data_IF_154538306245
#
_entry.id   IF_154538306245
#
_cell.length_a   1.000
_cell.length_b   1.000
_cell.length_c   1.000
_cell.angle_alpha   90.00
_cell.angle_beta   90.00
_cell.angle_gamma   90.00
#
_symmetry.space_group_name_H-M   'P 1'
#
loop_
_entity.id
_entity.type
_entity.pdbx_description
1 polymer ?
#
# COMPACT_ATOMS: atom_id res chain seq x y z
N UNK A 1 22.22 26.27 9.40
CA UNK A 1 20.63 26.15 9.21
C UNK A 1 19.60 26.51 10.41
N UNK A 2 18.60 27.21 10.01
CA UNK A 2 17.57 27.56 11.28
C UNK A 2 16.87 26.88 11.45
N UNK A 3 16.48 26.37 12.70
CA UNK A 3 15.17 25.27 13.00
C UNK A 3 14.27 25.47 11.88
N UNK A 4 13.48 26.59 11.74
CA UNK A 4 12.40 26.99 11.00
C UNK A 4 13.01 26.21 9.51
N UNK A 5 14.14 26.16 9.16
CA UNK A 5 14.34 25.96 7.48
C UNK A 5 14.00 24.52 7.60
N UNK A 6 14.93 23.53 8.61
CA UNK A 6 14.40 22.17 9.03
C UNK A 6 13.11 21.62 8.91
N UNK A 7 12.40 22.36 9.91
CA UNK A 7 11.19 22.12 9.76
C UNK A 7 10.33 21.85 8.22
N UNK A 8 10.80 22.69 7.74
CA UNK A 8 10.06 23.20 6.19
C UNK A 8 10.24 22.02 5.35
N UNK A 9 12.04 21.66 5.45
CA UNK A 9 12.36 20.64 4.73
C UNK A 9 11.79 19.04 4.89
N UNK A 10 11.89 18.86 6.37
CA UNK A 10 11.58 17.67 6.92
C UNK A 10 9.81 17.74 5.99
N UNK A 11 9.08 18.68 6.86
CA UNK A 11 7.61 18.54 6.24
C UNK A 11 7.39 18.49 4.40
N UNK A 12 8.52 18.87 3.71
CA UNK A 12 8.25 18.60 2.24
C UNK A 12 8.81 16.88 1.90
N UNK A 13 9.44 16.34 2.75
CA UNK A 13 9.91 15.39 2.94
C UNK A 13 9.11 13.98 3.43
N UNK A 14 8.32 14.36 4.57
CA UNK A 14 6.98 13.52 4.89
C UNK A 14 6.22 13.51 3.73
N UNK A 15 5.65 14.77 2.75
CA UNK A 15 4.64 15.27 1.97
C UNK A 15 5.31 13.95 0.87
N UNK A 16 6.45 14.13 0.36
CA UNK A 16 7.08 13.00 -0.87
C UNK A 16 7.10 12.08 -0.44
N UNK A 17 6.84 11.24 0.57
CA UNK A 17 7.03 10.15 1.09
C UNK A 17 5.89 9.87 1.45
N UNK A 18 4.89 10.18 1.46
CA UNK A 18 3.34 10.44 2.04
C UNK A 18 2.92 9.76 0.19
N UNK A 19 3.09 10.66 -0.62
CA UNK A 19 2.87 10.49 -2.40
C UNK A 19 3.51 9.06 -2.89
N UNK A 20 5.01 9.15 -2.02
CA UNK A 20 5.07 7.54 -2.81
C UNK A 20 4.09 5.80 -2.42
N UNK A 21 4.29 6.37 -0.52
CA UNK A 21 2.84 5.13 -0.28
C UNK A 21 1.65 5.45 -1.22
N UNK A 22 1.17 6.44 -0.96
CA UNK A 22 -0.13 6.37 -2.13
C UNK A 22 -0.19 5.69 -3.31
N UNK A 23 0.92 6.19 -4.30
CA UNK A 23 1.11 5.17 -5.28
C UNK A 23 1.95 3.80 -5.36
N UNK A 24 2.51 3.59 -4.28
CA UNK A 24 2.40 1.93 -3.73
C UNK A 24 1.21 1.07 -3.36
N UNK A 25 0.18 1.88 -2.74
CA UNK A 25 -1.22 1.21 -2.33
C UNK A 25 -2.30 1.11 -3.54
N UNK A 26 -1.77 2.11 -4.72
CA UNK A 26 -2.37 2.04 -6.31
C UNK A 26 -1.92 1.22 -6.66
N UNK A 27 -0.25 0.68 -6.71
CA UNK A 27 0.06 -0.12 -7.17
C UNK A 27 -0.37 -1.56 -7.13
N UNK A 28 -0.38 -1.63 -5.57
CA UNK A 28 -0.80 -3.09 -4.78
C UNK A 28 -2.67 -3.08 -5.54
N UNK A 29 -3.19 -2.52 -5.00
CA UNK A 29 -4.57 -2.81 -5.25
C UNK A 29 -5.13 -2.75 -7.21
N UNK A 30 -4.15 -2.17 -8.03
CA UNK A 30 -4.44 -2.96 -9.15
C UNK A 30 -3.77 -4.05 -9.43
N UNK A 31 -2.68 -4.81 -8.96
CA UNK A 31 -1.82 -5.74 -8.77
C UNK A 31 -2.94 -6.79 -7.68
N UNK A 32 -3.69 -6.54 -6.74
CA UNK A 32 -4.90 -7.42 -6.17
C UNK A 32 -6.13 -7.63 -7.14
N UNK A 33 -6.74 -6.77 -8.03
CA UNK A 33 -7.27 -6.48 -9.17
C UNK A 33 -7.39 -8.17 -10.35
N UNK A 34 -5.87 -7.89 -10.70
CA UNK A 34 -5.28 -8.59 -11.48
C UNK A 34 -5.16 -9.82 -11.10
N UNK A 35 -5.11 -10.11 -9.64
CA UNK A 35 -5.30 -11.26 -8.96
C UNK A 35 -6.59 -12.27 -8.69
N UNK A 36 -7.60 -11.65 -8.37
CA UNK A 36 -8.58 -11.77 -8.62
C UNK A 36 -8.80 -12.19 -9.92
N UNK A 37 -8.69 -11.37 -11.05
CA UNK A 37 -9.19 -12.39 -12.17
C UNK A 37 -8.58 -13.49 -12.99
N UNK A 38 -6.80 -13.51 -12.59
CA UNK A 38 -6.11 -15.01 -12.88
C UNK A 38 -7.38 -16.08 -12.07
N UNK A 39 -7.44 -15.63 -10.89
CA UNK A 39 -8.29 -16.84 -10.15
C UNK A 39 -9.79 -17.03 -10.69
N UNK A 40 -10.30 -16.18 -11.12
CA UNK A 40 -11.72 -16.04 -11.81
C UNK A 40 -11.46 -17.35 -12.83
N UNK A 41 -10.54 -17.22 -13.45
CA UNK A 41 -10.16 -17.89 -15.39
C UNK A 41 -9.74 -18.96 -14.59
N UNK A 42 -8.86 -19.43 -13.59
CA UNK A 42 -8.75 -20.39 -13.00
C UNK A 42 -9.83 -21.23 -12.99
N UNK A 43 -11.02 -20.75 -12.22
CA UNK A 43 -11.75 -21.63 -11.35
C UNK A 43 -13.12 -21.79 -13.12
N UNK A 44 -13.11 -21.02 -13.39
CA UNK A 44 -14.08 -21.02 -15.06
C UNK A 44 -13.13 -22.32 -15.85
N UNK A 45 -11.90 -22.42 -16.07
CA UNK A 45 -11.07 -23.65 -16.71
C UNK A 45 -11.15 -24.82 -15.44
N UNK A 46 -11.10 -24.64 -14.89
CA UNK A 46 -11.69 -25.80 -13.46
C UNK A 46 -13.05 -26.54 -13.79
N UNK A 47 -13.82 -25.43 -13.90
CA UNK A 47 -15.53 -25.40 -14.17
C UNK A 47 -15.50 -26.46 -15.45
N UNK A 48 -14.88 -26.27 -16.67
CA UNK A 48 -14.88 -26.39 -17.89
C UNK A 48 -14.39 -28.00 -18.03
N UNK A 49 -13.13 -27.99 -17.02
CA UNK A 49 -12.80 -29.59 -17.02
C UNK A 49 -13.65 -30.67 -15.98
N UNK A 50 -14.08 -30.42 -15.24
CA UNK A 50 -15.58 -31.08 -14.14
C UNK A 50 -16.96 -31.23 -15.39
N UNK A 51 -17.11 -30.08 -15.87
CA UNK A 51 -18.28 -30.21 -16.84
C UNK A 51 -18.68 -30.81 -18.53
N UNK A 52 -17.24 -31.32 -18.73
CA UNK A 52 -17.22 -31.61 -20.15
C UNK A 52 -17.01 -33.16 -20.05
N UNK A 53 -17.43 -33.81 -18.79
CA UNK A 53 -17.29 -35.41 -18.91
C UNK A 53 -18.03 -35.66 -19.65
N UNK A 54 -18.29 -36.78 -20.70
CA UNK A 54 -19.43 -37.24 -20.98
C UNK A 54 -20.40 -37.97 -19.69
N UNK A 55 -21.75 -37.10 -19.34
CA UNK A 55 -22.10 -37.76 -18.27
C UNK A 55 -22.33 -38.87 -18.48
N UNK A 56 -23.22 -39.79 -18.08
CA UNK A 56 -23.29 -40.94 -18.38
C UNK A 56 -24.71 -41.80 -19.26
N UNK A 57 -25.31 -40.77 -19.72
CA UNK A 57 -26.55 -40.44 -20.52
C UNK A 57 -26.61 -40.84 -21.59
N UNK A 58 -25.22 -40.50 -22.41
CA UNK A 58 -24.63 -41.34 -23.73
C UNK A 58 -24.36 -42.19 -24.44
N UNK A 59 -25.56 -43.21 -24.20
CA UNK A 59 -24.90 -45.33 -24.13
C UNK A 59 -24.98 -44.92 -25.81
N UNK A 60 -24.61 -43.85 -26.58
CA UNK A 60 -23.85 -44.07 -28.04
C UNK A 60 -22.89 -42.49 -28.40
N UNK A 61 -22.04 -42.69 -27.60
CA UNK A 61 -20.99 -42.44 -27.91
C UNK A 61 -20.06 -42.72 -29.27
N UNK A 62 -19.72 -42.27 -30.00
CA UNK A 62 -19.05 -42.36 -31.13
C UNK A 62 -17.68 -42.31 -30.51
N UNK A 63 -16.83 -43.23 -31.19
CA UNK A 63 -14.82 -43.35 -30.27
C UNK A 63 -14.43 -41.96 -30.67
N UNK A 64 -14.75 -41.84 -31.78
CA UNK A 64 -13.69 -40.24 -32.31
C UNK A 64 -14.71 -39.13 -31.82
N UNK A 65 -15.89 -39.16 -31.52
CA UNK A 65 -16.08 -37.56 -30.49
C UNK A 65 -15.62 -38.09 -28.28
N UNK A 66 -15.31 -39.11 -27.91
CA UNK A 66 -15.04 -39.49 -27.30
C UNK A 66 -13.30 -38.86 -27.28
N UNK A 67 -12.53 -39.02 -28.43
CA UNK A 67 -10.97 -38.47 -28.27
C UNK A 67 -11.12 -37.50 -28.42
N UNK A 68 -12.08 -36.87 -29.22
CA UNK A 68 -11.78 -35.47 -28.90
C UNK A 68 -12.41 -34.58 -27.67
N UNK A 69 -13.34 -35.48 -26.72
CA UNK A 69 -13.89 -34.90 -25.33
C UNK A 69 -12.27 -35.02 -24.42
N UNK A 70 -12.03 -35.92 -24.90
CA UNK A 70 -10.71 -36.33 -23.75
C UNK A 70 -9.12 -35.03 -24.63
N UNK A 71 -9.03 -35.18 -25.57
CA UNK A 71 -8.15 -34.03 -26.18
C UNK A 71 -8.62 -33.01 -25.68
N UNK A 72 -9.84 -32.32 -25.66
CA UNK A 72 -10.18 -31.00 -25.30
C UNK A 72 -10.22 -30.68 -23.63
N UNK A 73 -10.38 -31.57 -23.29
CA UNK A 73 -10.07 -31.71 -21.69
C UNK A 73 -8.81 -31.56 -21.07
N UNK A 74 -7.71 -32.59 -21.76
CA UNK A 74 -6.31 -32.14 -21.57
C UNK A 74 -5.81 -30.98 -21.93
N UNK A 75 -6.67 -30.19 -22.97
CA UNK A 75 -5.93 -28.38 -23.63
C UNK A 75 -6.25 -27.82 -22.05
N UNK A 76 -7.45 -28.13 -21.88
CA UNK A 76 -7.95 -27.26 -20.98
C UNK A 76 -7.03 -27.40 -19.49
N UNK A 77 -7.05 -28.95 -19.19
CA UNK A 77 -6.27 -28.62 -17.82
C UNK A 77 -4.85 -28.36 -18.04
N UNK A 78 -4.11 -28.51 -19.25
CA UNK A 78 -2.60 -27.64 -19.70
C UNK A 78 -2.58 -26.27 -19.69
N UNK A 79 -4.07 -25.94 -19.92
CA UNK A 79 -3.99 -24.40 -19.76
C UNK A 79 -4.49 -23.56 -18.64
N UNK A 80 -5.28 -24.59 -17.41
CA UNK A 80 -5.36 -24.79 -15.75
C UNK A 80 -4.05 -24.46 -15.25
N UNK A 81 -2.92 -25.18 -15.74
CA UNK A 81 -2.00 -25.45 -14.95
C UNK A 81 -0.72 -24.26 -15.13
N UNK A 82 -0.94 -24.00 -16.57
CA UNK A 82 -0.02 -22.27 -16.76
C UNK A 82 -0.77 -21.16 -16.11
N UNK A 83 -2.04 -21.50 -16.39
CA UNK A 83 -2.74 -20.27 -15.33
C UNK A 83 -2.04 -20.49 -13.75
N UNK A 84 -2.44 -21.35 -13.17
CA UNK A 84 -1.95 -21.39 -11.48
C UNK A 84 -0.51 -21.07 -11.22
N UNK A 85 0.48 -21.86 -12.48
CA UNK A 85 2.19 -21.11 -12.41
C UNK A 85 1.54 -19.46 -12.55
N UNK A 86 1.08 -19.11 -13.61
CA UNK A 86 1.22 -17.29 -13.54
C UNK A 86 1.01 -16.53 -12.22
N UNK A 87 -0.27 -17.10 -11.76
CA UNK A 87 -1.00 -17.02 -10.44
C UNK A 87 0.06 -16.94 -9.44
N UNK A 88 0.91 -17.76 -9.04
CA UNK A 88 1.68 -17.95 -8.13
C UNK A 88 2.80 -17.19 -8.30
N UNK A 89 2.99 -17.10 -9.58
CA UNK A 89 4.29 -16.32 -9.88
C UNK A 89 3.70 -14.32 -9.49
N UNK A 90 2.44 -14.12 -10.10
CA UNK A 90 1.46 -12.93 -9.63
C UNK A 90 1.86 -12.85 -8.10
N UNK A 91 1.11 -13.41 -7.48
CA UNK A 91 1.25 -13.50 -5.93
C UNK A 91 2.81 -13.27 -5.12
N UNK A 92 3.91 -14.08 -5.64
CA UNK A 92 5.28 -13.85 -5.72
C UNK A 92 5.73 -12.11 -5.13
N UNK A 93 5.02 -12.18 -6.77
CA UNK A 93 5.47 -10.26 -6.72
C UNK A 93 4.43 -9.22 -6.18
N UNK A 94 3.58 -9.96 -5.75
CA UNK A 94 2.32 -9.05 -4.93
C UNK A 94 3.09 -9.09 -3.80
N UNK A 95 4.04 -10.00 -2.80
CA UNK A 95 4.30 -10.46 -1.53
C UNK A 95 5.59 -9.36 -1.47
N UNK A 96 6.54 -9.07 -2.78
CA UNK A 96 7.29 -8.27 -2.90
C UNK A 96 6.85 -6.67 -2.43
N UNK A 97 5.77 -6.40 -3.69
CA UNK A 97 5.32 -5.02 -3.59
C UNK A 97 4.56 -4.43 -2.01
N UNK A 98 4.32 -5.56 -1.04
CA UNK A 98 3.51 -5.38 -0.06
C UNK A 98 4.65 -5.30 0.77
N UNK A 99 5.99 -5.58 1.04
CA UNK A 99 7.28 -5.79 1.43
C UNK A 99 7.87 -3.98 1.31
N UNK A 100 7.85 -3.72 -0.06
CA UNK A 100 8.29 -2.25 0.20
C UNK A 100 6.96 -1.08 0.27
N UNK A 101 5.62 -1.16 0.37
CA UNK A 101 4.69 -0.29 1.17
C UNK A 101 4.73 -0.44 2.33
N UNK A 102 5.35 -1.36 3.11
CA UNK A 102 5.53 -1.63 4.24
C UNK A 102 6.78 -0.69 4.80
N UNK A 103 7.78 -0.70 3.79
CA UNK A 103 9.24 -0.28 4.17
C UNK A 103 8.77 1.40 3.88
N UNK A 104 8.40 1.43 3.05
CA UNK A 104 7.71 2.89 2.85
C UNK A 104 6.86 3.93 3.78
N UNK A 105 5.97 3.14 4.50
CA UNK A 105 5.01 3.22 5.28
C UNK A 105 6.05 3.43 6.83
N UNK A 106 6.77 2.89 6.97
CA UNK A 106 8.03 3.03 8.44
C UNK A 106 8.30 4.23 8.11
N UNK A 107 9.19 4.53 6.79
CA UNK A 107 9.72 5.17 6.57
C UNK A 107 9.16 6.77 6.65
N UNK A 108 7.81 7.09 6.01
CA UNK A 108 7.01 8.03 6.16
C UNK A 108 7.04 8.31 7.75
N UNK A 109 6.21 7.16 8.51
CA UNK A 109 6.08 7.42 9.85
C UNK A 109 7.01 7.87 10.54
N UNK A 110 7.99 7.76 10.76
CA UNK A 110 9.69 7.89 11.26
C UNK A 110 10.15 9.43 10.94
N UNK A 111 9.79 10.15 9.95
CA UNK A 111 10.22 11.12 9.42
C UNK A 111 8.83 11.97 9.99
N UNK A 112 7.99 11.38 10.11
CA UNK A 112 6.85 12.19 10.92
C UNK A 112 6.91 12.46 12.18
N UNK A 113 7.86 11.50 12.82
CA UNK A 113 7.76 11.52 14.19
C UNK A 113 8.96 12.39 14.61
N UNK A 114 10.07 12.61 13.59
CA UNK A 114 11.06 13.80 14.25
C UNK A 114 10.64 14.86 13.15
N UNK A 115 9.96 15.61 12.52
CA UNK A 115 8.71 16.52 12.02
C UNK A 115 8.02 16.71 13.21
N UNK A 116 7.42 16.03 14.24
CA UNK A 116 6.77 16.36 15.46
C UNK A 116 7.74 17.10 16.71
N UNK A 117 8.38 16.24 16.58
CA UNK A 117 9.59 16.35 17.76
C UNK A 117 10.10 17.97 17.56
N UNK A 118 10.45 18.17 15.74
CA UNK A 118 10.78 19.85 16.42
C UNK A 118 10.39 20.59 16.20
N UNK A 119 9.28 20.43 15.82
CA UNK A 119 7.75 21.13 15.59
C UNK A 119 7.58 21.54 17.40
N UNK A 120 7.21 20.61 17.85
CA UNK A 120 7.13 20.67 19.85
C UNK A 120 8.33 21.83 19.85
N UNK A 121 9.74 21.71 19.97
CA UNK A 121 11.10 22.33 20.36
C UNK A 121 10.72 23.91 19.89
N UNK A 122 10.77 23.77 18.77
CA UNK A 122 10.11 25.36 18.45
C UNK A 122 8.83 25.77 19.14
N UNK A 123 7.86 25.74 19.01
CA UNK A 123 6.35 25.79 20.05
C UNK A 123 7.36 26.13 21.38
N UNK A 124 8.06 25.17 22.31
CA UNK A 124 8.64 25.33 23.35
C UNK A 124 9.51 26.60 23.80
N UNK A 125 10.45 27.03 22.56
CA UNK A 125 11.46 28.09 22.72
C UNK A 125 10.31 28.87 22.40
N UNK A 126 9.41 28.76 21.02
CA UNK A 126 8.62 30.60 21.08
C UNK A 126 7.88 30.64 22.58
N UNK A 127 7.22 29.34 22.99
CA UNK A 127 6.57 29.78 24.54
C UNK A 127 7.55 30.97 25.81
N UNK A 128 8.52 30.20 25.72
CA UNK A 128 9.72 30.35 26.79
C UNK A 128 9.94 32.05 26.85
N UNK A 129 10.66 32.47 25.07
CA UNK A 129 10.17 33.81 24.57
C UNK A 129 9.33 34.44 24.86
N UNK A 130 8.02 34.00 24.58
CA UNK A 130 6.75 34.68 24.95
C UNK A 130 7.08 35.26 26.59
N UNK A 131 7.07 34.26 27.02
CA UNK A 131 6.85 34.43 28.78
C UNK A 131 8.09 35.74 29.17
N UNK A 132 9.42 35.54 29.14
CA UNK A 132 10.14 36.09 29.06
C UNK A 132 9.67 37.68 28.55
N UNK A 133 9.05 38.17 27.64
CA UNK A 133 8.63 39.15 26.92
C UNK A 133 7.62 39.83 27.80
N UNK A 134 6.40 39.07 28.47
CA UNK A 134 5.57 39.44 29.13
C UNK A 134 6.32 39.62 31.00
N UNK A 135 7.02 38.39 31.29
CA UNK A 135 7.79 39.12 32.67
C UNK A 135 7.92 40.64 32.73
N UNK A 136 8.89 40.86 31.30
CA UNK A 136 10.25 41.88 30.99
C UNK A 136 8.86 43.11 31.22
N UNK A 137 7.60 43.01 30.39
CA UNK A 137 6.76 43.94 30.50
C UNK A 137 6.00 44.13 31.51
N UNK A 138 5.98 43.12 32.90
CA UNK A 138 5.03 43.29 33.65
C UNK A 138 6.42 43.99 34.79
N UNK A 139 7.25 43.77 34.75
CA UNK A 139 8.26 44.36 35.72
C UNK A 139 9.15 45.91 35.28
N UNK A 140 8.44 46.26 33.75
CA UNK A 140 8.65 47.59 33.49
C UNK A 140 7.58 48.12 33.99
N UNK A 141 6.08 47.66 34.10
CA UNK A 141 4.72 48.66 34.43
C UNK A 141 4.84 48.91 35.96
N UNK A 142 5.19 47.97 36.76
CA UNK A 142 5.47 47.78 37.67
C UNK A 142 6.52 49.07 38.54
N UNK A 143 7.79 48.96 37.57
CA UNK A 143 8.66 49.99 37.84
C UNK A 143 8.20 51.78 37.62
N UNK A 144 7.44 51.55 36.37
CA UNK A 144 7.44 52.62 36.06
C UNK A 144 5.80 53.29 37.07
N UNK A 145 5.00 52.52 37.78
CA UNK A 145 3.98 52.84 38.71
C UNK A 145 4.49 53.19 40.37
N UNK A 146 5.77 52.73 40.26
CA UNK A 146 6.59 53.48 41.61
C UNK A 146 7.46 54.61 41.37
N UNK A 147 7.69 55.02 40.49
CA UNK A 147 7.93 56.27 40.23
C UNK A 147 6.98 57.82 39.74
N UNK A 148 5.67 57.22 39.92
CA UNK A 148 4.47 58.61 39.87
C UNK A 148 4.33 58.36 41.36
#
# INVERSE_FOLDING_TARGET
>A
MTRSTTIRSLGTLVQLRSTQVERLEADLASQEATRVRYQNNLDRLTALTHGSGASGAALQINPAMALNCGAYKQGVMALADSHRIDLSLHQANMAVSQTRLKDAWVGRELLGKVLAREQGAQARDTDRLMKKRDDESANQSWMAGRTA
#
